data_IF_428690387610
#
_entry.id   IF_428690387610
#
_cell.length_a   1.000
_cell.length_b   1.000
_cell.length_c   1.000
_cell.angle_alpha   90.00
_cell.angle_beta   90.00
_cell.angle_gamma   90.00
#
_symmetry.space_group_name_H-M   'P 1'
#
loop_
_entity.id
_entity.type
_entity.pdbx_description
1 polymer ?
#
# COMPACT_ATOMS: atom_id res chain seq x y z
N UNK A 1 9.18 -16.19 14.94
CA UNK A 1 9.72 -15.84 13.60
C UNK A 1 9.24 -14.81 13.88
N UNK A 2 9.74 -13.35 13.18
CA UNK A 2 9.26 -12.43 12.80
C UNK A 2 8.66 -11.93 11.35
N UNK A 3 7.80 -11.45 10.78
CA UNK A 3 7.12 -11.77 9.41
C UNK A 3 8.52 -11.05 8.59
N UNK A 4 9.54 -10.34 8.87
CA UNK A 4 10.64 -10.06 7.84
C UNK A 4 11.71 -11.33 7.90
N UNK A 5 11.79 -12.17 9.07
CA UNK A 5 12.40 -13.15 9.12
C UNK A 5 11.73 -14.23 8.21
N UNK A 6 10.26 -14.49 8.05
CA UNK A 6 9.86 -15.41 7.22
C UNK A 6 10.08 -15.04 5.89
N UNK A 7 9.51 -13.93 5.61
CA UNK A 7 9.82 -13.48 4.18
C UNK A 7 11.78 -13.01 3.59
N UNK A 8 12.19 -13.50 4.63
CA UNK A 8 14.10 -14.00 4.08
C UNK A 8 14.51 -15.38 4.23
N UNK A 9 13.68 -16.24 4.91
CA UNK A 9 14.16 -17.34 5.16
C UNK A 9 13.04 -18.52 4.40
N UNK A 10 12.01 -18.09 3.57
CA UNK A 10 11.34 -18.70 2.34
C UNK A 10 11.47 -18.64 1.31
N UNK A 11 11.51 -19.88 0.22
CA UNK A 11 11.98 -19.40 -1.27
C UNK A 11 10.27 -19.56 -1.59
N UNK A 12 10.04 -18.12 -2.34
CA UNK A 12 9.17 -18.24 -2.88
C UNK A 12 8.91 -18.81 -4.35
N UNK A 13 8.37 -19.33 -5.25
CA UNK A 13 8.21 -19.49 -6.57
C UNK A 13 7.93 -18.14 -7.09
N UNK A 14 9.04 -18.09 -8.36
CA UNK A 14 8.59 -16.74 -9.30
C UNK A 14 7.27 -17.05 -9.65
N UNK A 15 6.67 -17.78 -9.91
CA UNK A 15 4.86 -17.31 -10.12
C UNK A 15 3.69 -17.53 -9.00
N UNK A 16 4.42 -17.44 -7.63
CA UNK A 16 3.68 -16.42 -6.63
C UNK A 16 3.43 -14.98 -6.16
N UNK A 17 2.63 -14.76 -6.25
CA UNK A 17 2.66 -13.61 -5.78
C UNK A 17 1.98 -13.18 -4.08
N UNK A 18 3.22 -12.64 -2.91
CA UNK A 18 3.59 -12.57 -2.26
C UNK A 18 3.21 -11.30 -1.58
N UNK A 19 2.21 -10.69 -0.45
CA UNK A 19 1.70 -10.01 -0.03
C UNK A 19 1.70 -9.96 1.70
N UNK A 20 2.92 -9.04 1.93
CA UNK A 20 3.33 -8.78 3.78
C UNK A 20 2.60 -7.18 3.88
N UNK A 21 1.56 -7.95 5.26
CA UNK A 21 1.05 -7.07 6.66
C UNK A 21 2.17 -6.57 7.11
N UNK A 22 2.66 -5.63 7.41
CA UNK A 22 3.21 -5.02 8.20
C UNK A 22 2.97 -3.69 9.07
N UNK A 23 3.62 -4.10 10.59
CA UNK A 23 2.70 -3.00 11.25
C UNK A 23 3.13 -1.79 10.93
N UNK A 24 2.68 -0.76 11.37
CA UNK A 24 2.73 0.24 10.73
C UNK A 24 4.16 1.34 11.22
N UNK A 25 4.51 2.28 10.49
CA UNK A 25 5.50 2.85 11.15
C UNK A 25 6.79 1.86 10.12
N UNK A 26 7.63 2.70 10.66
CA UNK A 26 9.54 2.67 9.85
C UNK A 26 10.13 1.36 10.50
N UNK A 27 9.63 0.99 11.78
CA UNK A 27 11.08 -0.58 12.39
C UNK A 27 10.65 -1.27 11.16
N UNK A 28 9.75 -2.03 10.07
CA UNK A 28 9.74 -3.31 9.81
C UNK A 28 10.26 -2.86 8.81
N UNK A 29 10.76 -1.40 8.13
CA UNK A 29 11.41 -1.43 6.93
C UNK A 29 12.64 -1.04 6.95
N UNK A 30 12.92 -0.68 8.04
CA UNK A 30 14.39 -1.00 8.84
C UNK A 30 15.13 -2.40 9.28
N UNK A 31 14.70 -3.74 9.14
CA UNK A 31 14.74 -4.95 9.40
C UNK A 31 14.70 -5.63 7.99
N UNK A 32 13.76 -5.38 7.07
CA UNK A 32 13.85 -5.79 5.72
C UNK A 32 14.63 -5.68 4.91
N UNK A 33 15.61 -6.76 4.15
CA UNK A 33 16.72 -7.21 3.73
C UNK A 33 15.89 -6.16 1.79
N UNK A 34 17.41 -6.09 1.36
CA UNK A 34 17.16 -5.09 -0.20
C UNK A 34 16.40 -6.56 -1.27
N UNK A 35 16.69 -7.40 -0.79
CA UNK A 35 17.05 -8.64 -1.51
C UNK A 35 15.91 -9.45 -2.48
N UNK A 36 14.47 -9.17 -1.92
CA UNK A 36 13.36 -9.74 -1.86
C UNK A 36 12.28 -8.80 -1.76
N UNK A 37 12.23 -7.66 -2.21
CA UNK A 37 10.93 -6.82 -2.25
C UNK A 37 10.73 -5.96 -3.61
N UNK A 38 10.00 -6.70 -4.27
CA UNK A 38 9.82 -5.41 -6.08
C UNK A 38 9.02 -4.76 -5.61
N UNK A 39 7.87 -4.36 -4.48
CA UNK A 39 7.10 -3.22 -4.57
C UNK A 39 6.87 -2.43 -2.97
N UNK A 40 6.97 -1.42 -2.71
CA UNK A 40 6.66 -1.43 -1.31
C UNK A 40 5.40 -0.14 -1.43
N UNK A 41 4.34 -0.80 -0.81
CA UNK A 41 2.98 -0.35 -0.57
C UNK A 41 2.91 0.68 0.62
N UNK A 42 2.60 2.09 0.24
CA UNK A 42 2.80 3.15 1.69
C UNK A 42 1.28 3.62 2.06
N UNK A 43 0.67 3.18 2.93
CA UNK A 43 -0.74 3.84 2.71
C UNK A 43 -1.13 4.79 3.61
N UNK A 44 -1.50 6.12 3.33
CA UNK A 44 -1.76 7.16 4.35
C UNK A 44 -3.16 7.64 4.06
N UNK A 45 -3.30 8.51 5.04
CA UNK A 45 -4.64 9.28 5.17
C UNK A 45 -4.19 10.77 4.97
N UNK A 46 -5.23 11.90 4.56
CA UNK A 46 -4.62 13.22 4.10
C UNK A 46 -4.60 14.12 5.48
N UNK A 47 -3.92 13.34 6.58
CA UNK A 47 -3.62 14.00 8.14
C UNK A 47 -2.13 14.27 8.35
N UNK A 48 -1.94 15.30 9.22
CA UNK A 48 -0.54 15.56 9.28
C UNK A 48 0.21 14.60 9.81
N UNK A 49 -0.50 13.80 10.84
CA UNK A 49 0.60 12.64 11.57
C UNK A 49 0.49 11.55 10.63
N UNK A 50 -0.46 11.28 9.97
CA UNK A 50 -0.01 9.88 8.68
C UNK A 50 0.55 10.73 7.84
N UNK A 51 0.70 11.81 7.30
CA UNK A 51 1.42 12.07 5.84
C UNK A 51 2.96 12.02 6.43
N UNK A 52 2.79 12.89 7.91
CA UNK A 52 4.63 12.67 8.14
C UNK A 52 5.25 11.34 8.57
N UNK A 53 4.19 10.12 9.28
CA UNK A 53 4.87 8.76 9.37
C UNK A 53 5.35 8.35 7.65
N UNK A 54 4.31 8.33 6.98
CA UNK A 54 4.92 8.14 5.64
C UNK A 54 5.77 8.44 4.84
N UNK A 55 5.67 9.69 5.18
CA UNK A 55 7.35 10.59 4.35
C UNK A 55 8.12 9.83 5.06
N UNK A 56 8.41 9.72 6.31
CA UNK A 56 9.59 8.83 6.75
C UNK A 56 9.53 7.59 6.37
N UNK A 57 8.47 6.68 6.02
CA UNK A 57 8.77 5.51 5.32
C UNK A 57 9.28 5.49 3.92
N UNK A 58 8.36 6.35 3.29
CA UNK A 58 9.12 6.25 2.05
C UNK A 58 10.38 7.34 2.01
N UNK A 59 11.07 7.92 2.52
CA UNK A 59 12.52 8.16 2.70
C UNK A 59 13.32 6.74 2.89
N UNK A 60 13.23 5.96 4.08
CA UNK A 60 13.55 4.91 4.21
C UNK A 60 13.46 4.21 3.19
N UNK A 61 12.37 3.89 2.55
CA UNK A 61 12.39 2.73 1.51
C UNK A 61 12.65 3.15 0.34
N UNK A 62 12.88 4.30 0.22
CA UNK A 62 14.31 4.68 -0.69
C UNK A 62 15.33 4.96 -1.16
N UNK A 63 15.75 4.91 0.48
CA UNK A 63 17.12 5.08 1.07
C UNK A 63 17.99 2.95 0.73
N UNK A 64 17.02 2.34 1.07
CA UNK A 64 16.94 0.84 1.14
C UNK A 64 16.61 0.09 0.49
N UNK A 65 15.88 0.46 -0.56
CA UNK A 65 15.54 -0.33 -1.49
C UNK A 65 15.50 -0.09 -3.02
N UNK A 66 15.76 -0.77 -4.04
CA UNK A 66 15.71 -0.34 -5.52
C UNK A 66 14.18 -0.76 -5.97
N UNK A 67 13.41 -1.06 -4.92
CA UNK A 67 11.64 -1.24 -4.96
C UNK A 67 10.95 -0.48 -5.71
N UNK A 68 10.58 -0.36 -6.42
CA UNK A 68 9.03 0.38 -6.72
C UNK A 68 8.25 1.21 -5.58
N UNK A 69 8.26 2.61 -5.12
CA UNK A 69 7.63 3.03 -4.31
C UNK A 69 6.01 3.26 -5.01
N UNK A 70 4.76 2.74 -4.34
CA UNK A 70 3.65 3.15 -4.61
C UNK A 70 2.88 3.66 -3.30
N UNK A 71 2.79 4.98 -3.21
CA UNK A 71 1.51 5.62 -2.17
C UNK A 71 0.26 5.86 -2.05
N UNK A 72 -0.10 4.99 -1.50
CA UNK A 72 -2.16 5.08 -1.60
C UNK A 72 -2.62 6.33 -0.65
N UNK A 73 -2.69 6.90 -1.24
CA UNK A 73 -3.93 8.27 -0.17
C UNK A 73 -4.99 7.39 -0.26
N UNK A 74 -5.39 7.06 0.76
CA UNK A 74 -6.91 5.92 1.28
C UNK A 74 -7.40 7.06 1.71
N UNK A 75 -8.98 6.96 1.63
CA UNK A 75 -9.82 7.45 2.34
C UNK A 75 -10.56 8.91 1.70
N UNK A 76 -9.89 9.55 1.02
CA UNK A 76 -10.14 10.64 -0.04
C UNK A 76 -11.59 11.06 -0.11
N UNK A 77 -11.80 12.37 0.23
CA UNK A 77 -13.46 12.31 0.49
C UNK A 77 -13.27 13.69 -0.45
N UNK A 78 -12.70 14.57 -0.31
CA UNK A 78 -12.41 15.89 -1.87
C UNK A 78 -10.66 15.94 -2.36
N UNK A 79 -11.23 16.71 -3.31
CA UNK A 79 -10.05 16.60 -4.17
C UNK A 79 -8.28 17.13 -3.48
N UNK A 80 -8.95 17.94 -2.77
CA UNK A 80 -7.84 18.71 -1.70
C UNK A 80 -7.76 17.92 -0.76
N UNK A 81 -7.85 16.45 -0.25
CA UNK A 81 -7.39 15.43 0.08
C UNK A 81 -6.30 14.70 -0.64
N UNK A 82 -6.44 14.88 -1.60
CA UNK A 82 -5.17 13.87 -2.81
C UNK A 82 -4.18 14.64 -3.06
N UNK A 83 -4.72 16.33 -3.69
CA UNK A 83 -3.57 17.16 -3.79
C UNK A 83 -2.43 17.23 -2.26
N UNK A 84 -3.01 17.29 -1.17
CA UNK A 84 -2.51 17.47 0.01
C UNK A 84 -1.51 16.39 -0.13
N UNK A 85 -2.21 14.99 -0.26
CA UNK A 85 -1.28 13.82 -0.28
C UNK A 85 -0.53 14.08 -0.84
N UNK A 86 -0.36 14.21 -2.31
CA UNK A 86 0.26 14.24 -3.50
C UNK A 86 1.81 15.40 -3.10
N UNK A 87 1.31 16.59 -2.70
CA UNK A 87 2.30 17.57 -2.21
C UNK A 87 3.44 17.11 -0.97
N UNK A 88 2.99 15.85 0.04
CA UNK A 88 3.82 15.83 0.62
C UNK A 88 4.93 14.75 0.10
N UNK A 89 3.88 14.02 -1.17
CA UNK A 89 5.39 12.82 -1.38
C UNK A 89 5.54 13.06 -3.11
N UNK A 90 6.58 14.33 -3.13
CA UNK A 90 6.71 14.96 -4.87
C UNK A 90 7.90 13.91 -5.23
N UNK A 91 7.40 13.77 -6.57
CA UNK A 91 7.80 12.83 -7.59
C UNK A 91 7.35 11.08 -7.57
N UNK A 92 7.07 10.91 -7.01
CA UNK A 92 5.99 9.36 -6.38
C UNK A 92 4.67 8.97 -7.03
N UNK A 93 4.80 7.96 -6.96
CA UNK A 93 3.31 7.40 -7.86
C UNK A 93 2.60 7.47 -6.58
N UNK A 94 1.41 7.72 -6.32
CA UNK A 94 0.36 7.82 -5.67
C UNK A 94 -1.18 8.04 -6.61
N UNK A 95 -1.78 6.93 -5.91
CA UNK A 95 -2.93 6.37 -6.17
C UNK A 95 -4.05 6.54 -5.03
N UNK A 96 -4.88 7.02 -5.54
CA UNK A 96 -5.98 7.67 -4.96
C UNK A 96 -6.75 6.81 -4.40
N UNK A 97 -7.45 6.59 -3.17
CA UNK A 97 -8.98 5.51 -2.92
C UNK A 97 -9.77 6.60 -2.38
N UNK A 98 -10.96 6.63 -2.85
CA UNK A 98 -11.99 7.13 -2.18
C UNK A 98 -12.33 6.65 -0.88
N UNK A 99 -13.20 7.55 -0.03
CA UNK A 99 -14.11 7.50 0.94
C UNK A 99 -15.20 6.37 0.52
N UNK A 100 -15.67 5.38 1.01
CA UNK A 100 -16.39 4.55 0.44
C UNK A 100 -17.13 4.24 1.66
N UNK A 101 -18.47 4.08 2.03
CA UNK A 101 -19.57 3.35 2.51
C UNK A 101 -19.51 2.22 2.49
N UNK A 102 -19.22 1.61 1.30
CA UNK A 102 -19.12 0.24 1.33
C UNK A 102 -18.11 -0.64 1.84
N UNK A 103 -16.83 -0.32 2.24
CA UNK A 103 -16.04 -0.27 2.73
C UNK A 103 -16.20 -0.52 4.13
N UNK A 104 -16.58 -0.09 5.26
CA UNK A 104 -17.66 0.15 6.12
C UNK A 104 -18.31 -1.04 6.14
N UNK A 105 -19.44 -1.15 5.60
CA UNK A 105 -20.47 -2.43 5.55
C UNK A 105 -19.94 -3.83 5.41
N UNK A 106 -18.62 -3.73 4.78
CA UNK A 106 -18.22 -4.88 4.40
C UNK A 106 -17.32 -5.65 5.65
N UNK A 107 -16.35 -4.66 6.49
CA UNK A 107 -15.88 -5.02 7.45
C UNK A 107 -16.93 -5.24 8.76
N UNK A 108 -18.38 -4.71 9.15
CA UNK A 108 -19.32 -4.40 10.05
C UNK A 108 -19.75 -5.94 9.42
N UNK A 109 -19.78 -6.61 8.36
CA UNK A 109 -20.61 -8.14 8.15
C UNK A 109 -19.20 -8.95 7.86
N UNK A 110 -18.00 -8.99 8.15
CA UNK A 110 -17.18 -9.45 8.08
C UNK A 110 -17.16 -10.07 6.91
N UNK A 111 -17.26 -9.69 5.63
CA UNK A 111 -17.31 -9.97 4.48
C UNK A 111 -16.00 -9.14 3.59
N UNK A 112 -15.41 -9.92 2.83
CA UNK A 112 -14.42 -8.80 2.38
C UNK A 112 -15.15 -7.67 1.39
N UNK A 113 -14.67 -6.66 1.03
CA UNK A 113 -15.02 -5.67 0.38
C UNK A 113 -15.58 -6.10 -1.21
N UNK A 114 -14.61 -6.73 -2.01
CA UNK A 114 -14.57 -6.95 -3.00
C UNK A 114 -16.11 -8.08 -3.50
N UNK A 115 -16.01 -8.94 -2.25
CA UNK A 115 -17.43 -10.36 -2.65
C UNK A 115 -18.49 -9.17 -2.06
N UNK A 116 -18.56 -8.03 -0.95
CA UNK A 116 -20.05 -7.24 -1.28
C UNK A 116 -20.16 -6.73 -1.99
N UNK A 117 -19.33 -6.00 -2.83
CA UNK A 117 -20.07 -4.92 -4.20
C UNK A 117 -18.53 -4.79 -5.31
N UNK A 118 -18.56 -4.95 -5.98
CA UNK A 118 -16.89 -5.08 -6.75
C UNK A 118 -17.16 -4.30 -7.87
N UNK A 119 -17.87 -3.37 -7.94
CA UNK A 119 -18.37 -2.05 -8.40
C UNK A 119 -18.06 -1.24 -7.24
N UNK A 120 -17.70 -1.17 -6.34
CA UNK A 120 -18.00 0.16 -5.17
C UNK A 120 -16.70 0.96 -5.59
N UNK A 121 -16.68 2.00 -5.43
CA UNK A 121 -15.70 3.33 -5.89
C UNK A 121 -14.13 2.75 -5.47
N UNK A 122 -13.82 2.68 -4.30
CA UNK A 122 -12.90 1.86 -3.61
C UNK A 122 -12.39 0.84 -3.90
N UNK A 123 -13.07 0.07 -4.45
CA UNK A 123 -12.75 -1.62 -4.53
C UNK A 123 -12.29 -1.56 -5.94
N UNK A 124 -13.01 -0.89 -7.17
CA UNK A 124 -12.64 -0.15 -8.49
C UNK A 124 -10.94 -0.01 -8.41
N UNK A 125 -10.68 1.36 -7.33
CA UNK A 125 -9.50 1.70 -7.63
C UNK A 125 -8.66 0.81 -6.68
N UNK A 126 -9.12 0.16 -5.66
CA UNK A 126 -8.10 -1.02 -5.57
C UNK A 126 -7.68 -2.18 -6.50
N UNK A 127 -8.69 -2.87 -7.49
CA UNK A 127 -8.77 -3.66 -8.36
C UNK A 127 -7.42 -3.14 -9.18
N UNK A 128 -8.02 -1.72 -9.68
CA UNK A 128 -6.91 -0.84 -10.58
C UNK A 128 -5.09 -1.14 -10.24
N UNK A 129 -5.14 -0.68 -8.90
CA UNK A 129 -3.84 -0.48 -8.09
C UNK A 129 -3.15 -1.85 -8.34
N UNK A 130 -3.94 -3.33 -8.07
CA UNK A 130 -3.30 -4.05 -7.58
C UNK A 130 -2.59 -4.90 -8.97
N UNK A 131 -3.93 -3.98 -10.54
CA UNK A 131 -3.48 -5.06 -11.51
C UNK A 131 -2.07 -4.22 -12.13
N UNK A 132 -1.88 -3.13 -11.16
CA UNK A 132 -0.65 -2.59 -11.59
C UNK A 132 0.54 -3.18 -11.18
N UNK A 133 0.65 -3.87 -10.00
CA UNK A 133 1.77 -4.35 -9.57
C UNK A 133 1.37 -6.13 -9.29
N UNK A 134 0.67 -6.54 -10.34
CA UNK A 134 1.20 -7.79 -10.78
C UNK A 134 2.42 -7.81 -11.71
N UNK A 135 2.93 -9.12 -12.14
CA UNK A 135 3.82 -9.36 -12.59
C UNK A 135 3.09 -9.41 -14.52
N UNK A 136 3.43 -8.45 -15.90
CA UNK A 136 2.82 -8.49 -16.93
C UNK A 136 3.40 -10.16 -17.22
N UNK A 137 2.11 -10.96 -17.88
CA UNK A 137 2.18 -12.11 -18.23
C UNK A 137 3.23 -12.11 -19.16
N UNK A 138 4.36 -13.04 -19.46
CA UNK A 138 5.79 -13.40 -20.11
C UNK A 138 5.37 -14.14 -21.68
#
# INVERSE_FOLDING_TARGET
>A
MSPEQLLGSVEFPEEDVVVADFEAGVGTLTRLGEEHVDTVVIVVEATPKSLEVGARAAALAAERTVARIVVVANRIRHDEDLETVKAAFPGMEVVGVPHDPKIVEADRKGVAPIDLDPDAPAVRALIGLASTLMPSPN
#
